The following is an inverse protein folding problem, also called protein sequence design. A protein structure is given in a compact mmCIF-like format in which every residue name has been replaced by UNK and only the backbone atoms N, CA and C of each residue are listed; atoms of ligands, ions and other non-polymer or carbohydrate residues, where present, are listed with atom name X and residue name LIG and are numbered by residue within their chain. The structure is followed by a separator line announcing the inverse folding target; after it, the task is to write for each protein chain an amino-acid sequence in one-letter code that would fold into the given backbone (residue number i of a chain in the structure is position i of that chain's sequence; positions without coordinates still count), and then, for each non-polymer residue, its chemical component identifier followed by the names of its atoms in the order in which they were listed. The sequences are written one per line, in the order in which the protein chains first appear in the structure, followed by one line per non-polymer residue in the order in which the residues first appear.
data_IF_025699834506
#
_entry.id   IF_025699834506
#
_cell.length_a   1.000
_cell.length_b   1.000
_cell.length_c   1.000
_cell.angle_alpha   90.00
_cell.angle_beta   90.00
_cell.angle_gamma   90.00
#
_symmetry.space_group_name_H-M   'P 1'
#
loop_
_entity.id
_entity.type
_entity.pdbx_description
1 polymer ?
#
# COMPACT_ATOMS: atom_id res chain seq x y z
N UNK A 1 7.19 44.92 -35.10
CA UNK A 1 8.02 43.81 -35.31
C UNK A 1 8.42 43.25 -33.77
N UNK A 2 7.83 43.93 -32.36
CA UNK A 2 8.00 43.45 -31.11
C UNK A 2 6.60 42.91 -30.67
N UNK A 3 5.63 43.02 -31.56
CA UNK A 3 3.97 42.54 -31.18
C UNK A 3 3.74 40.87 -31.34
N UNK A 4 4.64 40.30 -32.04
CA UNK A 4 4.45 38.92 -32.28
C UNK A 4 5.58 37.89 -31.36
N UNK A 5 6.57 38.90 -30.66
CA UNK A 5 7.29 37.98 -29.82
C UNK A 5 7.01 37.68 -28.65
N UNK A 6 6.00 38.34 -27.73
CA UNK A 6 5.13 38.37 -26.55
C UNK A 6 4.31 37.25 -26.28
N UNK A 7 3.64 36.61 -27.55
CA UNK A 7 2.89 36.08 -27.88
C UNK A 7 3.45 34.46 -28.48
N UNK A 8 4.14 34.46 -28.88
CA UNK A 8 5.52 33.77 -29.23
C UNK A 8 5.71 33.03 -27.86
N UNK A 9 6.06 33.83 -26.96
CA UNK A 9 6.91 33.48 -25.26
C UNK A 9 5.90 33.03 -24.51
N UNK A 10 4.30 33.57 -24.82
CA UNK A 10 3.38 32.88 -23.99
C UNK A 10 2.57 31.75 -24.55
N UNK A 11 2.95 31.59 -25.63
CA UNK A 11 2.64 30.20 -26.61
C UNK A 11 3.45 29.18 -25.83
N UNK A 12 4.99 29.60 -25.93
CA UNK A 12 5.54 28.66 -25.25
C UNK A 12 6.08 28.12 -24.11
N UNK A 13 5.51 29.19 -23.04
CA UNK A 13 5.27 29.55 -21.49
C UNK A 13 4.20 28.44 -21.23
N UNK A 14 2.82 28.59 -21.83
CA UNK A 14 1.74 27.58 -21.98
C UNK A 14 2.24 26.19 -22.73
N UNK A 15 3.11 26.06 -23.27
CA UNK A 15 3.29 24.86 -23.91
C UNK A 15 4.22 24.29 -22.90
N UNK A 16 5.18 24.37 -22.11
CA UNK A 16 5.95 24.40 -21.18
C UNK A 16 4.99 23.66 -19.69
N UNK A 17 4.14 24.93 -19.66
CA UNK A 17 3.23 24.53 -18.24
C UNK A 17 2.28 23.19 -18.48
N UNK A 18 1.73 22.83 -19.82
CA UNK A 18 0.89 21.54 -20.52
C UNK A 18 1.86 20.56 -20.30
N UNK A 19 2.80 20.78 -20.72
CA UNK A 19 3.87 19.46 -20.51
C UNK A 19 4.41 19.05 -19.35
N UNK A 20 4.28 20.11 -17.96
CA UNK A 20 4.49 19.65 -17.06
C UNK A 20 3.49 19.25 -15.93
N UNK A 21 2.54 19.37 -16.46
CA UNK A 21 0.77 19.03 -15.93
C UNK A 21 0.99 17.29 -16.21
N UNK A 22 1.18 17.42 -17.37
CA UNK A 22 1.16 16.03 -18.07
C UNK A 22 1.74 15.09 -17.60
N UNK A 23 3.22 15.74 -17.21
CA UNK A 23 4.21 14.58 -16.85
C UNK A 23 4.00 14.62 -14.80
N UNK A 24 3.44 15.29 -14.10
CA UNK A 24 3.02 15.37 -12.98
C UNK A 24 1.45 14.55 -12.88
N UNK A 25 0.69 14.52 -13.94
CA UNK A 25 -0.53 13.62 -13.74
C UNK A 25 -0.06 12.02 -14.35
N UNK A 26 0.73 11.82 -14.99
CA UNK A 26 1.18 10.02 -15.82
C UNK A 26 2.05 9.83 -14.80
N UNK A 27 2.82 10.95 -13.52
CA UNK A 27 3.41 10.31 -12.49
C UNK A 27 2.00 9.82 -11.08
N UNK A 28 1.38 10.46 -11.28
CA UNK A 28 0.19 10.07 -10.26
C UNK A 28 -0.80 9.13 -10.78
N UNK A 29 -0.80 8.80 -11.58
CA UNK A 29 -1.59 7.68 -12.27
C UNK A 29 -0.53 6.45 -12.55
N UNK A 30 0.48 6.47 -12.08
CA UNK A 30 1.66 5.70 -12.03
C UNK A 30 1.59 4.59 -10.67
N UNK A 31 1.74 6.19 -9.84
CA UNK A 31 1.40 5.89 -8.48
C UNK A 31 0.13 5.10 -7.93
N UNK A 32 -1.19 5.61 -8.65
CA UNK A 32 -2.02 4.65 -8.28
C UNK A 32 -2.49 3.85 -8.57
N UNK A 33 -1.79 3.27 -9.81
CA UNK A 33 -1.44 2.05 -10.89
C UNK A 33 -0.66 1.06 -9.57
N UNK A 34 0.44 1.54 -9.03
CA UNK A 34 1.60 0.84 -7.98
C UNK A 34 0.66 0.65 -6.68
N UNK A 35 -0.04 1.88 -6.25
CA UNK A 35 -1.06 1.08 -4.94
C UNK A 35 -2.44 0.45 -5.25
N UNK A 36 -2.36 0.34 -6.66
CA UNK A 36 -3.64 -0.43 -6.84
C UNK A 36 -3.41 -2.00 -7.02
N UNK A 37 -2.20 -2.34 -7.27
CA UNK A 37 -1.19 -3.38 -7.45
C UNK A 37 -0.87 -4.11 -6.06
N UNK A 38 -0.91 -2.90 -5.23
CA UNK A 38 -0.53 -3.45 -3.57
C UNK A 38 -2.03 -4.24 -3.01
N UNK A 39 -3.04 -4.11 -3.90
CA UNK A 39 -4.34 -4.72 -3.82
C UNK A 39 -4.22 -6.31 -3.99
N UNK A 40 -2.85 -6.87 -3.40
CA UNK A 40 -2.83 -8.02 -3.55
C UNK A 40 -4.45 -9.52 -2.77
N UNK A 41 -4.27 -10.03 -4.10
CA UNK A 41 -5.28 -10.89 -3.75
C UNK A 41 -4.61 -12.06 -3.16
N UNK A 42 -5.28 -12.54 -1.64
CA UNK A 42 -5.29 -13.92 -1.73
C UNK A 42 -6.31 -14.79 -1.79
N UNK A 43 -5.54 -15.72 -2.61
CA UNK A 43 -6.84 -16.56 -3.45
C UNK A 43 -6.99 -17.66 -2.30
N UNK A 44 -8.01 -18.24 -2.56
CA UNK A 44 -7.85 -20.06 -1.71
C UNK A 44 -7.56 -19.40 -0.29
N UNK A 45 -8.07 -18.47 0.36
CA UNK A 45 -7.18 -18.39 1.72
C UNK A 45 -8.17 -19.51 3.19
N UNK A 46 -8.83 -20.02 2.55
CA UNK A 46 -9.53 -21.01 3.61
C UNK A 46 -8.88 -22.30 3.62
N UNK A 47 -8.28 -22.61 2.51
CA UNK A 47 -7.62 -23.77 2.64
C UNK A 47 -6.37 -23.75 3.54
N UNK A 48 -5.38 -22.30 3.14
CA UNK A 48 -4.43 -21.71 3.89
C UNK A 48 -4.80 -21.61 5.23
N UNK A 49 -5.71 -21.19 5.75
CA UNK A 49 -5.63 -20.79 7.28
C UNK A 49 -6.22 -22.53 8.12
N UNK A 50 -6.28 -23.67 7.31
CA UNK A 50 -6.51 -25.10 7.93
C UNK A 50 -4.85 -25.58 8.32
N UNK A 51 -3.99 -25.16 7.25
CA UNK A 51 -2.76 -25.33 7.63
C UNK A 51 -1.64 -24.22 8.33
N UNK A 52 -2.06 -23.05 7.81
CA UNK A 52 -1.22 -21.94 8.86
C UNK A 52 -1.06 -21.82 9.75
N UNK A 53 -0.30 -21.74 10.94
CA UNK A 53 0.22 -21.94 11.98
C UNK A 53 -0.48 -20.42 12.54
N UNK A 54 -0.38 -20.32 14.04
CA UNK A 54 0.08 -19.09 14.32
C UNK A 54 1.46 -18.56 14.21
N UNK A 55 1.50 -17.01 14.41
CA UNK A 55 2.67 -16.35 13.79
C UNK A 55 3.45 -17.05 12.66
N UNK A 56 2.89 -17.48 11.51
CA UNK A 56 3.62 -17.80 10.16
C UNK A 56 2.83 -16.72 9.53
N UNK A 57 3.83 -15.59 8.95
CA UNK A 57 3.36 -14.68 8.01
C UNK A 57 3.55 -15.90 6.17
N UNK A 58 2.60 -14.23 5.46
CA UNK A 58 2.63 -14.09 4.14
C UNK A 58 3.55 -12.97 4.09
N UNK A 59 4.13 -12.51 2.82
CA UNK A 59 4.60 -10.93 2.09
C UNK A 59 3.92 -11.24 0.68
N UNK A 60 3.77 -9.87 0.85
CA UNK A 60 3.42 -9.20 -0.27
C UNK A 60 4.88 -8.98 -1.07
N UNK A 61 5.55 -9.06 -2.48
CA UNK A 61 6.34 -8.91 -3.59
C UNK A 61 6.50 -7.32 -2.68
N UNK A 62 7.77 -7.16 -3.08
CA UNK A 62 7.88 -5.84 -2.94
C UNK A 62 8.20 -5.01 -4.11
N UNK A 63 7.75 -3.46 -3.77
CA UNK A 63 6.73 -2.31 -4.07
C UNK A 63 7.78 -1.31 -3.82
N UNK A 64 6.40 -0.20 -4.46
CA UNK A 64 7.25 1.20 -4.47
C UNK A 64 6.42 1.90 -4.51
N UNK A 65 6.03 3.15 -3.78
CA UNK A 65 4.83 4.12 -3.87
C UNK A 65 5.41 5.35 -3.37
N UNK A 66 5.19 6.59 -4.00
CA UNK A 66 5.41 7.81 -3.30
C UNK A 66 7.03 7.83 -3.59
N UNK A 67 7.59 7.28 -4.62
CA UNK A 67 9.09 7.54 -4.35
C UNK A 67 10.14 7.06 -3.82
N UNK A 68 9.27 6.04 -3.10
CA UNK A 68 9.80 4.94 -2.00
C UNK A 68 10.38 4.12 -2.39
N UNK A 69 11.27 2.96 -2.36
CA UNK A 69 11.40 1.48 -2.67
C UNK A 69 11.85 0.99 -1.38
N UNK A 70 11.50 -0.48 -2.43
CA UNK A 70 11.86 -1.28 -1.26
C UNK A 70 10.65 -1.33 -0.07
N UNK A 71 9.37 -1.26 0.02
CA UNK A 71 8.19 -1.33 0.73
C UNK A 71 7.88 -2.80 0.17
N UNK A 72 7.24 -3.58 1.96
CA UNK A 72 6.42 -4.99 1.64
C UNK A 72 5.51 -5.14 2.82
N UNK A 73 4.25 -5.68 2.59
CA UNK A 73 3.07 -5.88 3.78
C UNK A 73 3.67 -7.38 4.09
N UNK A 74 3.35 -7.58 5.70
CA UNK A 74 3.51 -8.90 6.30
C UNK A 74 2.32 -8.85 6.38
N UNK A 75 2.00 -10.05 6.23
CA UNK A 75 0.11 -10.80 6.79
C UNK A 75 0.26 -11.61 7.79
N UNK A 76 -0.44 -12.18 8.90
CA UNK A 76 -0.29 -13.09 9.63
C UNK A 76 -1.83 -13.45 9.64
N UNK A 77 -2.39 -14.17 8.59
CA UNK A 77 -3.56 -14.84 8.74
C UNK A 77 -4.48 -15.21 10.24
N UNK A 78 -3.44 -16.00 10.72
CA UNK A 78 -3.81 -16.42 12.34
C UNK A 78 -3.57 -15.54 13.53
N UNK A 79 -2.86 -14.46 13.08
CA UNK A 79 -2.03 -13.11 13.72
C UNK A 79 -0.67 -13.66 14.66
N UNK A 80 0.30 -12.74 14.60
CA UNK A 80 1.40 -12.87 15.13
C UNK A 80 1.39 -13.35 16.49
N UNK A 81 2.89 -13.58 16.89
CA UNK A 81 2.95 -14.07 17.84
C UNK A 81 2.38 -13.34 19.13
N UNK A 82 2.67 -12.20 19.18
CA UNK A 82 2.38 -10.96 20.27
C UNK A 82 0.13 -10.20 19.87
N UNK A 83 -0.46 -11.24 19.14
CA UNK A 83 -1.65 -11.48 18.68
C UNK A 83 -2.27 -12.02 20.11
N UNK A 84 -3.12 -11.12 20.83
CA UNK A 84 -4.03 -11.58 21.81
C UNK A 84 -5.02 -12.03 21.67
N UNK A 85 -5.92 -11.65 20.59
CA UNK A 85 -7.27 -11.86 20.26
C UNK A 85 -7.53 -13.21 19.23
N UNK A 86 -8.30 -14.26 19.91
CA UNK A 86 -8.22 -15.57 18.80
C UNK A 86 -8.87 -15.04 17.41
N UNK A 87 -8.68 -15.59 16.90
CA UNK A 87 -9.36 -15.20 14.92
C UNK A 87 -9.02 -13.91 14.24
N UNK A 88 -8.04 -13.40 15.02
CA UNK A 88 -7.86 -12.03 14.30
C UNK A 88 -6.31 -12.19 13.89
N UNK A 89 -6.41 -11.61 12.71
CA UNK A 89 -5.04 -11.47 11.97
C UNK A 89 -4.50 -10.64 11.81
N UNK A 90 -2.84 -10.32 11.52
CA UNK A 90 -1.67 -9.31 11.89
C UNK A 90 -1.45 -8.57 10.75
N UNK A 91 -1.22 -7.49 10.63
CA UNK A 91 -0.52 -6.68 9.29
C UNK A 91 0.33 -5.79 9.31
N UNK A 92 1.24 -5.71 9.15
CA UNK A 92 2.44 -4.90 8.95
C UNK A 92 3.20 -4.48 7.87
N UNK A 93 3.20 -3.12 7.96
CA UNK A 93 3.80 -2.43 6.63
C UNK A 93 5.57 -1.95 6.66
N UNK A 94 6.72 -2.39 6.15
CA UNK A 94 7.80 -2.29 6.06
C UNK A 94 8.16 -1.33 5.39
N UNK A 95 8.56 -0.17 5.42
CA UNK A 95 9.59 0.88 4.52
C UNK A 95 11.20 0.39 5.00
N UNK A 96 11.75 1.53 3.80
CA UNK A 96 13.62 1.25 3.97
C UNK A 96 13.37 2.49 5.45
N UNK A 97 14.62 2.63 5.77
CA UNK A 97 14.75 3.57 7.01
C UNK A 97 15.26 4.66 6.30
N UNK A 98 15.07 6.09 7.51
CA UNK A 98 14.52 6.91 7.08
C UNK A 98 13.40 7.55 6.27
N UNK A 99 12.72 6.89 6.22
CA UNK A 99 11.06 7.16 5.63
C UNK A 99 10.61 7.33 6.95
N UNK A 100 9.64 8.77 6.50
CA UNK A 100 8.45 8.66 7.22
C UNK A 100 7.34 9.37 6.34
N UNK A 101 6.51 8.21 6.53
CA UNK A 101 5.29 7.88 5.57
C UNK A 101 4.14 7.77 6.57
N UNK A 102 2.37 8.46 6.40
CA UNK A 102 1.14 8.42 6.21
C UNK A 102 0.98 7.34 5.59
N UNK A 103 -0.16 6.07 6.14
CA UNK A 103 -0.64 5.01 4.96
C UNK A 103 -1.55 4.49 6.27
N UNK A 104 -2.46 4.00 5.24
CA UNK A 104 -3.59 3.53 5.72
C UNK A 104 -3.26 1.53 5.26
N UNK A 105 -3.86 0.75 6.29
CA UNK A 105 -3.86 -0.58 6.11
C UNK A 105 -5.37 -1.23 5.64
N UNK A 106 -5.50 -2.20 5.22
CA UNK A 106 -6.69 -2.84 5.15
C UNK A 106 -6.42 -4.15 4.60
N UNK A 107 -7.66 -5.36 5.12
CA UNK A 107 -7.87 -6.64 5.01
C UNK A 107 -9.26 -6.94 4.47
N UNK A 108 -9.44 -7.64 3.46
CA UNK A 108 -11.27 -7.49 2.87
C UNK A 108 -11.53 -6.19 3.01
N UNK A 109 -12.78 -6.13 3.62
CA UNK A 109 -13.51 -4.87 3.45
C UNK A 109 -13.33 -3.98 5.33
N UNK A 110 -12.19 -4.36 6.01
CA UNK A 110 -12.19 -3.75 6.52
C UNK A 110 -10.59 -2.72 6.68
N UNK A 111 -11.29 -1.14 7.17
CA UNK A 111 -9.84 -0.22 7.20
C UNK A 111 -9.89 0.03 8.40
N UNK A 112 -8.33 0.24 8.95
CA UNK A 112 -8.31 0.86 10.05
C UNK A 112 -7.98 2.53 9.62
N UNK A 113 -7.62 3.44 10.60
CA UNK A 113 -7.26 5.00 10.57
C UNK A 113 -6.34 4.75 9.97
N UNK A 114 -5.79 5.88 9.61
CA UNK A 114 -4.55 6.28 8.62
C UNK A 114 -3.33 6.50 9.85
N UNK A 115 -2.38 5.58 9.67
CA UNK A 115 -1.14 5.80 10.50
C UNK A 115 -0.23 6.36 10.34
N UNK A 116 0.74 7.24 10.89
CA UNK A 116 1.43 7.97 10.51
C UNK A 116 2.86 7.30 11.15
N UNK A 117 3.85 6.84 10.51
CA UNK A 117 5.37 6.31 11.18
C UNK A 117 6.95 7.04 10.30
N UNK A 118 7.64 7.14 11.51
CA UNK A 118 8.84 7.21 10.91
C UNK A 118 9.81 5.99 11.24
N UNK A 119 10.61 5.40 9.97
CA UNK A 119 11.28 4.36 10.06
C UNK A 119 12.91 4.55 9.95
N UNK A 120 13.12 4.47 11.55
CA UNK A 120 15.08 4.59 11.47
C UNK A 120 15.55 3.35 11.59
N UNK A 121 14.72 2.28 11.04
CA UNK A 121 15.50 1.37 10.75
C UNK A 121 14.74 0.48 9.74
N UNK A 122 14.72 -0.21 8.56
CA UNK A 122 13.80 -1.71 8.07
C UNK A 122 13.42 -2.51 9.12
N UNK A 123 12.18 -2.42 9.77
CA UNK A 123 11.10 -2.76 10.72
C UNK A 123 9.75 -2.46 10.17
N UNK A 124 8.54 -3.70 10.62
CA UNK A 124 7.45 -3.82 10.29
C UNK A 124 6.93 -2.65 11.52
N UNK A 125 5.69 -1.85 10.73
CA UNK A 125 4.53 -0.91 11.69
C UNK A 125 3.54 -1.48 11.38
N UNK A 126 2.30 -1.40 12.38
CA UNK A 126 1.26 -2.26 12.23
C UNK A 126 0.55 -2.72 13.25
N UNK A 127 -0.52 -3.32 13.50
CA UNK A 127 -1.04 -4.08 13.93
C UNK A 127 -1.36 -5.57 14.48
N UNK A 128 -0.93 -5.95 15.81
CA UNK A 128 -0.95 -7.57 16.02
C UNK A 128 -2.60 -7.88 16.15
N UNK A 129 -3.21 -7.12 16.35
CA UNK A 129 -4.94 -7.70 16.64
C UNK A 129 -5.25 -6.56 15.79
N UNK A 130 -5.20 -7.12 14.40
CA UNK A 130 -6.16 -5.67 13.09
C UNK A 130 -7.73 -6.09 12.80
N UNK A 131 -8.14 -7.39 12.17
CA UNK A 131 -9.24 -7.44 12.34
C UNK A 131 -9.92 -8.89 12.88
N UNK A 132 -11.09 -9.48 12.97
CA UNK A 132 -11.59 -10.89 12.44
C UNK A 132 -11.26 -11.12 11.31
N UNK A 133 -10.41 -12.02 11.14
CA UNK A 133 -9.97 -12.45 9.44
C UNK A 133 -11.27 -13.42 8.98
N UNK A 134 -12.34 -14.14 9.49
CA UNK A 134 -13.65 -14.55 9.05
C UNK A 134 -14.51 -13.88 8.44
N UNK A 135 -14.65 -12.67 9.11
CA UNK A 135 -15.28 -11.58 8.43
C UNK A 135 -15.02 -10.50 7.27
N UNK A 136 -13.70 -10.62 7.04
CA UNK A 136 -13.38 -10.18 5.93
C UNK A 136 -12.93 -11.27 4.44
N UNK A 137 -13.14 -12.39 4.80
CA UNK A 137 -13.20 -13.47 3.65
C UNK A 137 -14.31 -13.27 2.72
N UNK A 138 -14.13 -13.16 1.54
CA UNK A 138 -14.90 -13.19 0.68
C UNK A 138 -14.95 -15.09 0.39
N UNK A 139 -16.50 -15.47 0.69
CA UNK A 139 -16.64 -16.83 1.10
C UNK A 139 -17.38 -17.13 -0.03
N UNK A 140 -17.87 -16.37 -1.17
CA UNK A 140 -17.99 -16.97 -2.47
C UNK A 140 -16.77 -17.06 -3.58
N UNK A 141 -16.12 -16.37 -3.58
CA UNK A 141 -15.00 -16.63 -4.26
C UNK A 141 -13.62 -16.92 -3.47
N UNK A 142 -13.85 -17.33 -2.40
CA UNK A 142 -12.37 -18.02 -1.46
C UNK A 142 -11.64 -17.04 -1.49
N UNK A 143 -11.47 -15.27 -1.26
CA UNK A 143 -10.32 -14.74 -1.49
C UNK A 143 -10.45 -13.72 -0.19
N UNK A 144 -9.00 -12.88 0.11
CA UNK A 144 -8.96 -11.38 0.58
C UNK A 144 -8.85 -10.57 -0.35
#
# INVERSE_FOLDING_TARGET
MAENDWKYRINQLGAHIADIEQKHMAEMRRQDREIQALKDRIDGIREQLKVCPKNVSIWSPEFSACGIRNMQLEFFPQGRETATLDGFCSVFFWCPEGTNIKYQLFVGNHYRAPDEDTYDSRMGHGHSNFCLLDAEIDHAADRL
#
